data_IF_867388940138
#
_entry.id   IF_867388940138
#
_cell.length_a   1.000
_cell.length_b   1.000
_cell.length_c   1.000
_cell.angle_alpha   90.00
_cell.angle_beta   90.00
_cell.angle_gamma   90.00
#
_symmetry.space_group_name_H-M   'P 1'
#
loop_
_entity.id
_entity.type
_entity.pdbx_description
1 polymer ?
#
# COMPACT_ATOMS: atom_id res chain seq x y z
N UNK A 1 0.26 23.85 9.38
CA UNK A 1 -0.89 24.09 8.48
C UNK A 1 -2.31 23.82 9.41
N UNK A 2 -2.84 25.14 9.60
CA UNK A 2 -4.45 24.66 10.33
C UNK A 2 -5.05 24.14 9.08
N UNK A 3 -5.80 22.76 9.25
CA UNK A 3 -6.13 22.00 8.09
C UNK A 3 -7.76 22.02 8.52
N UNK A 4 -8.38 23.33 8.36
CA UNK A 4 -9.81 23.32 8.58
C UNK A 4 -10.59 22.33 6.73
N UNK A 5 -10.70 20.96 6.76
CA UNK A 5 -11.78 20.63 5.80
C UNK A 5 -12.89 21.09 7.06
N UNK A 6 -13.62 22.09 5.68
CA UNK A 6 -15.18 22.28 6.18
C UNK A 6 -15.84 21.15 5.95
N UNK A 7 -16.25 20.15 7.27
CA UNK A 7 -16.54 18.76 7.17
C UNK A 7 -18.51 19.22 7.22
N UNK A 8 -18.85 18.41 6.24
CA UNK A 8 -19.90 19.24 5.80
C UNK A 8 -21.40 18.37 7.05
N UNK A 9 -20.74 17.38 7.78
CA UNK A 9 -21.35 17.25 9.38
C UNK A 9 -21.58 18.16 10.14
N UNK A 10 -20.30 19.26 10.25
CA UNK A 10 -20.86 20.95 10.66
C UNK A 10 -21.42 21.49 10.46
N UNK A 11 -21.38 21.75 9.02
CA UNK A 11 -22.54 22.43 8.12
C UNK A 11 -24.02 22.46 7.91
N UNK A 12 -23.91 21.34 8.23
CA UNK A 12 -25.43 20.42 7.77
C UNK A 12 -26.46 21.26 8.48
N UNK A 13 -26.48 21.90 9.93
CA UNK A 13 -27.21 22.89 10.83
C UNK A 13 -27.58 24.17 9.93
N UNK A 14 -26.87 24.91 9.18
CA UNK A 14 -26.91 26.26 8.82
C UNK A 14 -27.44 25.68 6.65
N UNK A 15 -27.08 24.60 6.44
CA UNK A 15 -27.65 23.99 5.22
C UNK A 15 -29.52 23.94 5.23
N UNK A 16 -29.85 23.48 6.41
CA UNK A 16 -30.99 23.18 6.90
C UNK A 16 -31.91 24.82 7.22
N UNK A 17 -33.34 24.87 6.43
CA UNK A 17 -34.24 25.45 6.71
C UNK A 17 -34.83 25.91 7.92
N UNK A 18 -34.95 26.52 8.82
CA UNK A 18 -35.16 26.82 10.14
C UNK A 18 -36.22 25.94 10.60
N UNK A 19 -37.36 25.80 9.45
CA UNK A 19 -38.66 25.00 10.28
C UNK A 19 -38.00 23.29 10.95
N UNK A 20 -36.73 23.02 10.13
CA UNK A 20 -36.21 21.67 10.49
C UNK A 20 -35.54 21.81 12.09
N UNK A 21 -34.64 22.95 12.18
CA UNK A 21 -34.32 23.60 13.76
C UNK A 21 -34.56 23.55 14.79
N UNK A 22 -36.88 24.03 14.47
CA UNK A 22 -37.29 23.98 15.57
C UNK A 22 -38.12 22.93 16.17
N UNK A 23 -38.55 22.30 14.57
CA UNK A 23 -39.45 21.07 14.79
C UNK A 23 -38.72 19.95 15.45
N UNK A 24 -37.31 19.41 14.84
CA UNK A 24 -36.95 18.32 14.82
C UNK A 24 -35.33 17.98 15.12
N UNK A 25 -34.93 18.17 16.54
CA UNK A 25 -33.99 17.94 16.91
C UNK A 25 -33.31 16.81 16.96
N UNK A 26 -33.79 15.81 16.92
CA UNK A 26 -33.62 13.99 16.66
C UNK A 26 -33.47 13.72 14.82
N UNK A 27 -34.10 14.56 14.20
CA UNK A 27 -33.72 14.60 12.61
C UNK A 27 -32.52 15.43 12.22
N UNK A 28 -32.08 16.30 12.90
CA UNK A 28 -30.68 17.26 13.27
C UNK A 28 -29.67 16.03 13.36
N UNK A 29 -29.79 15.32 15.22
CA UNK A 29 -28.90 14.50 14.98
C UNK A 29 -28.51 13.57 14.24
N UNK A 30 -29.64 12.98 13.74
CA UNK A 30 -29.52 11.55 12.80
C UNK A 30 -28.64 12.03 11.37
N UNK A 31 -29.01 13.37 10.70
CA UNK A 31 -28.42 13.89 9.57
C UNK A 31 -27.10 14.16 9.62
N UNK A 32 -26.19 14.37 10.90
CA UNK A 32 -24.86 14.98 11.29
C UNK A 32 -24.48 13.06 11.52
N UNK A 33 -24.89 12.44 11.92
CA UNK A 33 -24.42 11.24 12.59
C UNK A 33 -24.45 10.38 10.79
N UNK A 34 -25.17 10.38 9.59
CA UNK A 34 -25.14 10.26 8.87
C UNK A 34 -23.87 10.50 7.72
N UNK A 35 -23.85 12.12 7.84
CA UNK A 35 -22.50 12.85 7.37
C UNK A 35 -21.57 12.35 7.78
N UNK A 36 -21.33 12.29 8.66
CA UNK A 36 -20.22 11.41 9.90
C UNK A 36 -19.72 10.17 9.08
N UNK A 37 -20.70 9.37 9.11
CA UNK A 37 -20.80 7.63 8.34
C UNK A 37 -20.38 7.81 7.35
N UNK A 38 -20.67 9.12 6.27
CA UNK A 38 -20.41 8.78 4.57
C UNK A 38 -18.82 9.72 4.73
N UNK A 39 -18.59 10.20 5.91
CA UNK A 39 -17.20 11.22 5.83
C UNK A 39 -15.77 9.76 6.47
N UNK A 40 -16.28 8.59 6.98
CA UNK A 40 -15.26 7.66 7.20
C UNK A 40 -15.45 6.62 6.15
N UNK A 41 -14.21 6.10 6.06
CA UNK A 41 -13.71 4.78 5.08
C UNK A 41 -13.68 4.23 6.10
N UNK A 42 -13.48 3.06 5.49
CA UNK A 42 -13.35 1.28 6.31
C UNK A 42 -12.12 1.27 5.61
N UNK A 43 -11.40 0.43 6.93
CA UNK A 43 -9.86 -0.04 6.99
C UNK A 43 -9.89 -1.18 7.60
N UNK A 44 -9.88 -2.41 6.65
CA UNK A 44 -9.70 -3.67 7.65
C UNK A 44 -8.03 -3.97 7.69
N UNK A 45 -7.90 -4.53 8.41
CA UNK A 45 -6.08 -4.94 8.43
C UNK A 45 -6.15 -6.60 9.35
N UNK A 46 -4.70 -7.26 9.18
CA UNK A 46 -4.56 -9.01 9.27
C UNK A 46 -2.98 -8.57 9.51
N UNK A 47 -2.98 -9.83 10.44
CA UNK A 47 -1.38 -9.32 10.81
C UNK A 47 -0.92 -8.59 11.30
N UNK A 48 -1.49 -8.90 12.36
CA UNK A 48 -1.12 -7.21 13.19
C UNK A 48 -0.25 -8.39 14.02
N UNK A 49 0.88 -7.12 14.82
CA UNK A 49 1.88 -7.74 15.68
C UNK A 49 1.09 -8.42 16.79
N UNK A 50 1.26 -9.61 17.45
CA UNK A 50 0.40 -10.17 18.43
C UNK A 50 1.49 -10.48 19.50
N UNK A 51 1.12 -10.31 20.40
CA UNK A 51 2.28 -10.57 21.94
C UNK A 51 1.61 -12.60 22.23
N UNK A 52 2.52 -13.05 21.45
CA UNK A 52 2.34 -14.80 21.90
C UNK A 52 2.42 -15.09 23.23
N UNK A 53 3.44 -14.35 24.21
CA UNK A 53 3.79 -15.00 25.44
C UNK A 53 4.58 -13.86 25.92
N UNK A 54 4.10 -14.01 27.56
CA UNK A 54 5.24 -13.24 28.26
C UNK A 54 6.70 -13.85 28.93
N UNK A 55 7.29 -12.72 28.94
CA UNK A 55 8.71 -13.57 29.40
C UNK A 55 8.53 -13.34 31.02
N UNK A 56 9.18 -14.41 31.45
CA UNK A 56 9.07 -14.23 33.58
C UNK A 56 9.99 -13.89 33.34
N UNK A 57 10.44 -13.47 34.32
CA UNK A 57 11.32 -12.35 34.72
C UNK A 57 12.62 -12.75 35.74
N UNK A 58 11.98 -14.59 35.19
CA UNK A 58 13.40 -15.12 36.48
C UNK A 58 14.84 -15.71 35.36
N UNK A 59 14.81 -15.05 34.24
CA UNK A 59 15.95 -15.52 33.11
C UNK A 59 16.03 -17.01 32.70
N UNK A 60 15.05 -17.61 33.05
CA UNK A 60 14.99 -19.22 32.69
C UNK A 60 14.41 -19.42 31.49
N UNK A 61 15.50 -19.43 30.65
CA UNK A 61 15.54 -20.25 29.18
C UNK A 61 14.93 -21.15 29.58
N UNK A 62 14.62 -22.29 30.06
CA UNK A 62 14.25 -23.73 30.26
C UNK A 62 12.42 -23.38 30.08
N UNK A 63 12.00 -22.02 30.33
CA UNK A 63 10.74 -22.07 29.28
C UNK A 63 10.04 -21.92 28.31
N UNK A 64 11.70 -21.86 27.75
CA UNK A 64 11.42 -21.71 26.06
C UNK A 64 11.97 -22.85 25.23
N UNK A 65 11.44 -24.01 26.09
CA UNK A 65 10.93 -25.55 25.20
C UNK A 65 9.68 -25.59 25.41
N UNK A 66 9.60 -25.88 23.78
CA UNK A 66 8.12 -26.56 23.35
C UNK A 66 7.62 -27.34 24.23
N UNK A 67 6.55 -27.40 24.66
CA UNK A 67 5.71 -28.63 25.37
C UNK A 67 5.56 -29.55 24.33
N UNK A 68 5.30 -30.77 24.28
CA UNK A 68 5.19 -31.93 23.30
C UNK A 68 4.35 -31.83 22.02
N UNK A 69 3.38 -30.58 22.46
CA UNK A 69 2.46 -30.02 21.56
C UNK A 69 2.88 -28.53 20.74
N UNK A 70 3.99 -28.55 20.60
CA UNK A 70 4.91 -26.97 20.01
C UNK A 70 4.46 -25.77 20.75
N UNK A 71 3.70 -25.50 22.03
CA UNK A 71 3.36 -24.52 23.03
C UNK A 71 4.75 -24.07 23.98
N UNK A 72 5.15 -22.63 24.11
CA UNK A 72 5.36 -22.45 24.98
C UNK A 72 4.68 -21.94 25.89
N UNK A 73 5.36 -21.44 27.10
CA UNK A 73 4.50 -21.69 28.48
C UNK A 73 3.20 -20.50 28.65
N UNK A 74 2.07 -20.64 28.12
CA UNK A 74 1.29 -19.65 28.01
C UNK A 74 0.52 -19.23 29.03
N UNK A 75 0.21 -18.05 29.22
CA UNK A 75 -0.82 -17.42 30.48
C UNK A 75 -2.01 -18.47 30.07
N UNK A 76 -2.24 -19.10 31.48
CA UNK A 76 -3.67 -19.88 31.18
C UNK A 76 -5.04 -18.63 31.45
N UNK A 77 -5.68 -17.77 30.33
CA UNK A 77 -6.81 -17.71 29.98
C UNK A 77 -8.07 -18.74 30.10
N UNK A 78 -8.46 -19.01 31.30
CA UNK A 78 -9.41 -19.42 31.81
C UNK A 78 -10.71 -18.69 30.96
N UNK A 79 -12.03 -19.21 30.32
CA UNK A 79 -13.26 -18.85 29.87
C UNK A 79 -13.81 -18.00 30.74
N UNK A 80 -13.88 -18.15 32.43
CA UNK A 80 -14.00 -17.07 33.07
C UNK A 80 -13.53 -15.97 33.40
N UNK A 81 -12.57 -15.84 33.04
CA UNK A 81 -12.18 -14.12 32.92
C UNK A 81 -12.58 -13.42 31.95
N UNK A 82 -13.94 -13.63 31.27
CA UNK A 82 -14.16 -12.88 30.28
C UNK A 82 -15.91 -12.52 30.43
N UNK A 83 -16.69 -13.45 31.38
CA UNK A 83 -17.67 -12.85 31.98
C UNK A 83 -17.72 -11.27 32.35
N UNK A 84 -19.01 -10.82 32.24
CA UNK A 84 -19.68 -10.77 31.21
C UNK A 84 -19.50 -10.17 29.53
N UNK A 85 -18.51 -10.13 29.07
CA UNK A 85 -18.25 -9.08 27.93
C UNK A 85 -18.17 -10.41 26.87
N UNK A 86 -18.77 -9.84 25.73
CA UNK A 86 -19.31 -10.39 24.66
C UNK A 86 -18.48 -10.75 23.64
N UNK A 87 -16.69 -10.64 24.10
CA UNK A 87 -15.67 -10.81 23.25
C UNK A 87 -15.18 -12.32 23.64
N UNK A 88 -14.75 -13.07 22.71
CA UNK A 88 -14.61 -14.44 22.93
C UNK A 88 -12.82 -14.71 22.93
N UNK A 89 -12.09 -13.45 22.80
CA UNK A 89 -10.90 -13.30 23.29
C UNK A 89 -10.04 -12.21 23.26
N UNK A 90 -9.46 -12.39 24.19
CA UNK A 90 -8.14 -11.18 24.51
C UNK A 90 -7.37 -11.14 24.07
N UNK A 91 -6.74 -9.89 23.67
CA UNK A 91 -5.34 -9.75 23.46
C UNK A 91 -4.50 -9.12 24.65
N UNK A 92 -3.13 -9.40 24.88
CA UNK A 92 -2.22 -8.75 25.19
C UNK A 92 -1.95 -7.33 24.53
N UNK A 93 -2.25 -5.95 25.05
CA UNK A 93 -1.81 -5.24 24.35
C UNK A 93 -0.79 -4.39 24.25
N UNK A 94 -0.10 -4.59 25.54
CA UNK A 94 1.23 -3.92 26.13
C UNK A 94 1.61 -5.09 26.78
N UNK A 95 3.72 -5.35 26.71
CA UNK A 95 4.46 -6.34 27.23
C UNK A 95 5.65 -5.05 26.95
N UNK A 96 5.94 -4.82 28.87
CA UNK A 96 6.82 -4.34 28.61
C UNK A 96 8.45 -5.25 29.27
N UNK A 97 9.69 -4.80 28.22
CA UNK A 97 10.45 -5.91 28.02
C UNK A 97 11.63 -5.06 29.11
N UNK A 98 11.81 -5.36 30.48
CA UNK A 98 13.04 -5.05 31.47
C UNK A 98 14.21 -4.79 31.30
N UNK A 99 14.48 -6.36 30.46
CA UNK A 99 16.00 -6.72 29.74
C UNK A 99 16.50 -6.01 28.98
N UNK A 100 16.15 -4.89 28.45
CA UNK A 100 16.80 -3.92 27.87
C UNK A 100 16.96 -2.71 28.70
N UNK A 101 18.60 -2.89 29.16
CA UNK A 101 18.92 -1.63 30.67
C UNK A 101 18.78 -0.51 30.06
N UNK A 102 18.40 0.21 29.11
CA UNK A 102 18.63 1.57 28.21
C UNK A 102 17.34 2.05 27.97
N UNK A 103 16.64 1.61 27.42
CA UNK A 103 15.00 1.84 26.67
C UNK A 103 14.31 0.72 27.17
N UNK A 104 13.24 1.07 27.78
CA UNK A 104 12.00 -0.16 28.16
C UNK A 104 11.19 -0.10 26.33
N UNK A 105 11.40 -1.45 25.87
CA UNK A 105 10.57 -1.38 24.49
C UNK A 105 9.42 -1.98 24.80
N UNK A 106 8.02 -0.45 24.96
CA UNK A 106 6.70 -0.62 24.87
C UNK A 106 6.02 -1.46 23.66
N UNK A 107 6.28 -2.73 24.06
CA UNK A 107 5.43 -3.73 22.21
C UNK A 107 3.98 -3.32 22.82
N UNK A 108 3.72 -2.62 21.70
CA UNK A 108 2.32 -2.28 21.97
C UNK A 108 1.47 -3.00 20.50
N UNK A 109 0.43 -3.35 20.59
CA UNK A 109 0.03 -4.57 20.06
C UNK A 109 -1.65 -4.02 19.57
N UNK A 110 -2.14 -3.03 19.78
CA UNK A 110 -3.35 -2.07 19.44
C UNK A 110 -3.02 -0.46 18.76
N UNK A 111 -4.15 -0.33 18.21
CA UNK A 111 -3.73 0.99 17.70
C UNK A 111 -5.13 1.88 18.82
N UNK A 112 -4.42 3.33 18.86
CA UNK A 112 -5.42 3.62 19.86
C UNK A 112 -6.35 4.36 18.77
N UNK A 113 -7.19 4.98 19.62
CA UNK A 113 -8.73 6.32 18.87
C UNK A 113 -7.68 7.19 18.74
N UNK A 114 -8.44 8.04 17.49
CA UNK A 114 -7.74 9.25 17.49
C UNK A 114 -6.16 9.37 17.00
N UNK A 115 -6.02 7.97 16.22
CA UNK A 115 -3.89 7.99 16.24
C UNK A 115 -3.90 7.81 14.63
N UNK A 116 -3.38 8.39 13.69
CA UNK A 116 -2.93 8.77 12.74
C UNK A 116 -2.04 7.29 12.16
N UNK A 117 -2.65 6.96 10.99
CA UNK A 117 -1.86 5.77 10.70
C UNK A 117 -1.18 6.25 9.06
N UNK A 118 -0.04 5.32 8.81
CA UNK A 118 0.66 5.58 8.09
C UNK A 118 1.05 4.24 7.07
N UNK A 119 0.34 4.06 5.71
CA UNK A 119 1.02 3.28 4.57
C UNK A 119 2.68 3.45 4.31
N UNK A 120 3.09 2.34 4.40
CA UNK A 120 4.63 2.41 4.23
C UNK A 120 5.09 2.54 2.22
N UNK A 121 4.27 2.60 1.28
CA UNK A 121 4.43 2.27 0.14
C UNK A 121 3.70 3.07 -0.82
N UNK A 122 2.34 3.28 -0.11
CA UNK A 122 1.65 4.82 -0.91
C UNK A 122 2.05 5.86 -0.19
N UNK A 123 2.30 5.85 1.08
CA UNK A 123 2.52 7.06 1.56
C UNK A 123 0.94 7.73 2.35
N UNK A 124 -0.05 7.02 1.95
CA UNK A 124 -1.76 7.38 2.61
C UNK A 124 -1.23 7.84 4.50
N UNK A 125 -2.04 8.23 4.18
CA UNK A 125 -2.41 9.21 5.76
C UNK A 125 -4.10 9.08 6.00
N UNK A 126 -4.26 8.46 7.64
CA UNK A 126 -5.67 8.65 7.88
C UNK A 126 -5.48 9.09 9.19
N UNK A 127 -6.61 8.95 9.75
CA UNK A 127 -7.09 9.16 11.64
C UNK A 127 -8.03 8.17 11.55
N UNK A 128 -7.70 7.45 13.03
CA UNK A 128 -8.67 6.16 13.63
C UNK A 128 -9.97 6.81 14.07
N UNK A 129 -11.04 6.73 14.06
CA UNK A 129 -11.89 7.63 14.53
C UNK A 129 -12.44 6.77 15.78
N UNK A 130 -13.04 5.54 15.01
CA UNK A 130 -13.55 3.93 15.74
C UNK A 130 -12.80 3.01 15.29
N UNK A 131 -12.53 2.59 16.47
CA UNK A 131 -12.12 0.63 16.46
C UNK A 131 -13.45 0.22 16.52
N UNK A 132 -13.38 -0.85 15.24
CA UNK A 132 -14.52 -1.90 15.75
C UNK A 132 -14.06 -3.16 16.25
N UNK A 133 -14.82 -3.98 16.36
CA UNK A 133 -14.37 -5.38 16.62
C UNK A 133 -14.04 -6.42 15.59
N UNK A 134 -13.00 -6.95 15.83
CA UNK A 134 -12.27 -8.05 15.08
C UNK A 134 -12.02 -6.79 13.89
N UNK A 135 -10.60 -6.37 14.02
CA UNK A 135 -10.05 -5.71 13.16
C UNK A 135 -10.44 -5.06 12.29
N UNK A 136 -11.35 -4.33 12.58
CA UNK A 136 -11.85 -3.02 11.45
C UNK A 136 -11.55 -1.44 12.00
N UNK A 137 -11.33 -0.89 11.71
CA UNK A 137 -10.92 0.14 11.50
C UNK A 137 -11.76 1.73 10.91
N UNK A 138 -12.63 2.61 11.58
CA UNK A 138 -12.93 3.71 10.90
C UNK A 138 -11.95 4.90 11.29
N UNK A 139 -11.68 4.64 9.53
CA UNK A 139 -10.46 6.34 9.10
C UNK A 139 -11.24 7.21 8.36
N UNK A 140 -10.76 8.48 9.33
CA UNK A 140 -10.97 9.80 8.05
C UNK A 140 -9.18 9.85 7.31
N UNK A 141 -9.81 9.89 6.00
CA UNK A 141 -8.07 9.79 4.89
C UNK A 141 -8.02 11.12 4.29
N UNK A 142 -6.76 11.92 4.77
CA UNK A 142 -6.43 13.23 4.46
C UNK A 142 -5.78 13.38 3.05
N UNK A 143 -4.84 12.27 2.68
CA UNK A 143 -4.25 12.03 1.57
C UNK A 143 -4.99 11.66 0.25
N UNK A 144 -4.21 12.03 -0.77
CA UNK A 144 -5.26 11.89 -2.19
C UNK A 144 -4.67 9.98 -2.45
N UNK A 145 -3.88 9.98 -1.96
CA UNK A 145 -3.31 8.02 -2.02
C UNK A 145 -4.28 7.47 -0.99
N UNK A 146 -4.67 6.31 -1.96
CA UNK A 146 -5.31 5.66 -0.67
C UNK A 146 -4.56 4.52 -0.62
N UNK A 147 -5.15 3.49 0.69
CA UNK A 147 -3.76 2.24 1.09
C UNK A 147 -4.38 1.32 -0.05
N UNK A 148 -3.18 0.63 0.12
CA UNK A 148 -3.42 -0.46 -0.90
C UNK A 148 -2.98 -1.80 -0.82
N UNK A 149 -3.64 -2.91 -1.01
CA UNK A 149 -3.98 -4.25 -0.02
C UNK A 149 -2.29 -5.03 0.24
N UNK A 150 -2.59 -6.00 1.17
CA UNK A 150 -1.24 -6.17 1.33
C UNK A 150 0.25 -5.16 1.63
N UNK A 151 -0.59 -3.86 1.76
CA UNK A 151 0.60 -2.45 2.46
C UNK A 151 0.35 -2.79 4.03
N UNK A 152 1.87 -2.66 4.38
CA UNK A 152 2.14 -1.85 5.65
C UNK A 152 1.70 -0.88 6.36
N UNK A 153 0.73 -0.92 7.45
CA UNK A 153 0.50 0.31 8.04
C UNK A 153 0.90 0.74 9.29
N UNK A 154 1.31 1.89 9.35
CA UNK A 154 2.29 1.90 11.36
C UNK A 154 1.78 3.19 11.78
N UNK A 155 1.09 3.33 12.97
CA UNK A 155 0.61 3.84 13.61
C UNK A 155 1.57 4.91 14.41
N UNK A 156 1.48 6.17 13.74
CA UNK A 156 1.91 7.26 14.39
C UNK A 156 2.39 7.57 16.49
N UNK A 157 1.56 6.53 16.70
CA UNK A 157 1.67 6.64 18.37
C UNK A 157 1.67 5.52 19.23
N UNK A 158 0.88 4.55 18.48
CA UNK A 158 1.12 3.09 18.85
C UNK A 158 2.42 2.44 18.45
N UNK A 159 3.23 3.16 17.45
CA UNK A 159 4.15 2.56 16.67
C UNK A 159 3.57 0.93 16.19
N UNK A 160 2.57 0.70 16.34
CA UNK A 160 1.85 -0.87 15.68
C UNK A 160 1.76 -0.67 14.61
N UNK A 161 2.42 -1.98 13.88
CA UNK A 161 3.21 -2.45 12.49
C UNK A 161 1.37 -3.56 12.08
N UNK A 162 0.55 -3.31 11.01
CA UNK A 162 -0.05 -3.95 10.65
C UNK A 162 -0.66 -3.90 9.43
N UNK A 163 -0.80 -5.37 8.17
CA UNK A 163 -1.56 -5.45 6.77
C UNK A 163 -2.22 -4.96 6.64
N UNK A 164 -2.51 -4.56 5.57
CA UNK A 164 -4.08 -3.73 5.07
C UNK A 164 -4.71 -5.14 4.44
N UNK A 165 -5.97 -5.83 4.88
CA UNK A 165 -6.51 -6.94 4.14
C UNK A 165 -7.52 -6.30 3.08
N UNK A 166 -8.13 -4.95 3.48
CA UNK A 166 -9.22 -4.23 2.92
C UNK A 166 -9.03 -3.16 3.17
N UNK A 167 -9.55 -2.37 1.62
CA UNK A 167 -9.72 -0.53 2.39
C UNK A 167 -10.90 -0.16 1.27
N UNK A 168 -11.80 0.24 1.66
CA UNK A 168 -12.77 1.35 0.98
C UNK A 168 -12.82 2.67 1.49
N UNK A 169 -12.30 3.36 0.41
CA UNK A 169 -12.36 4.83 1.11
C UNK A 169 -13.53 5.49 1.01
N UNK A 170 -14.20 6.41 1.69
CA UNK A 170 -14.75 7.33 2.20
C UNK A 170 -15.49 7.48 0.48
N UNK A 171 -16.74 7.57 0.84
CA UNK A 171 -18.28 7.54 -0.51
C UNK A 171 -17.88 9.16 -0.89
N UNK A 172 -17.72 9.93 0.04
CA UNK A 172 -17.29 11.49 -0.42
C UNK A 172 -15.78 11.83 -0.80
N UNK A 173 -14.87 11.37 -0.36
CA UNK A 173 -13.40 11.22 -1.02
C UNK A 173 -13.21 10.21 -2.33
N UNK A 174 -14.08 9.22 -2.03
CA UNK A 174 -13.99 8.71 -3.83
C UNK A 174 -14.71 9.08 -4.67
N UNK A 175 -15.65 10.04 -4.49
CA UNK A 175 -16.55 10.84 -5.28
C UNK A 175 -15.34 12.16 -5.75
N UNK A 176 -14.67 12.80 -4.83
CA UNK A 176 -14.02 14.30 -5.41
C UNK A 176 -12.39 13.60 -6.18
N UNK A 177 -12.15 12.84 -6.02
CA UNK A 177 -10.69 11.90 -6.41
C UNK A 177 -10.96 10.74 -7.44
N UNK A 178 -12.54 10.92 -7.81
CA UNK A 178 -12.80 9.42 -8.90
C UNK A 178 -12.11 10.11 -10.52
N UNK A 179 -11.64 11.42 -10.56
CA UNK A 179 -11.09 11.91 -11.95
C UNK A 179 -9.29 11.88 -11.25
N UNK A 180 -8.80 11.72 -10.62
CA UNK A 180 -7.62 11.12 -10.12
C UNK A 180 -7.37 9.89 -10.20
N UNK A 181 -8.25 8.53 -10.34
CA UNK A 181 -8.04 7.61 -10.16
C UNK A 181 -7.63 7.10 -11.62
N UNK A 182 -8.73 7.51 -12.46
CA UNK A 182 -7.90 7.39 -13.93
C UNK A 182 -6.06 7.26 -14.16
N UNK A 183 -5.53 8.18 -13.59
CA UNK A 183 -4.01 7.82 -13.91
C UNK A 183 -3.58 6.74 -12.73
N UNK A 184 -2.78 5.98 -13.58
CA UNK A 184 -2.36 4.21 -12.72
C UNK A 184 -1.57 4.84 -11.31
N UNK A 185 -1.02 5.79 -11.55
CA UNK A 185 0.20 6.53 -10.35
C UNK A 185 -0.92 6.50 -8.99
N UNK A 186 -1.81 6.80 -9.26
CA UNK A 186 -3.09 7.70 -8.46
C UNK A 186 -4.25 6.44 -8.06
N UNK A 187 -4.37 5.56 -8.80
CA UNK A 187 -5.21 4.43 -8.67
C UNK A 187 -5.37 3.68 -7.34
N UNK A 188 -6.62 3.32 -7.08
CA UNK A 188 -6.56 2.01 -5.77
C UNK A 188 -5.94 1.15 -6.34
N UNK A 189 -5.35 -0.16 -5.71
CA UNK A 189 -5.40 -1.35 -5.79
C UNK A 189 -6.33 -2.53 -6.54
N UNK A 190 -7.59 -2.24 -5.56
CA UNK A 190 -8.63 -2.80 -6.32
C UNK A 190 -8.86 -2.31 -8.04
N UNK A 191 -8.51 -1.04 -8.51
CA UNK A 191 -8.57 -0.75 -9.40
C UNK A 191 -7.86 -1.16 -11.05
N UNK A 192 -6.40 -1.08 -10.33
CA UNK A 192 -5.44 -1.75 -10.60
C UNK A 192 -5.65 -2.88 -11.44
N UNK A 193 -6.58 -3.92 -10.79
CA UNK A 193 -6.64 -5.35 -11.08
C UNK A 193 -7.30 -5.48 -12.36
N UNK A 194 -8.47 -4.62 -12.05
CA UNK A 194 -9.45 -4.13 -13.59
C UNK A 194 -8.90 -3.51 -14.42
N UNK A 195 -8.03 -2.45 -14.18
CA UNK A 195 -6.91 -2.13 -15.45
C UNK A 195 -6.22 -3.16 -16.05
N UNK A 196 -5.35 -4.19 -15.07
CA UNK A 196 -4.74 -5.20 -15.49
C UNK A 196 -5.32 -6.28 -16.59
N UNK A 197 -6.51 -6.68 -15.75
CA UNK A 197 -7.38 -7.38 -16.43
C UNK A 197 -8.15 -7.34 -18.23
N UNK A 198 -7.99 -5.55 -18.15
CA UNK A 198 -8.45 -4.95 -19.86
C UNK A 198 -7.46 -4.33 -20.51
N UNK A 199 -6.27 -4.47 -20.02
CA UNK A 199 -5.12 -3.90 -20.79
C UNK A 199 -4.39 -4.74 -21.27
N UNK A 200 -4.07 -5.94 -19.66
CA UNK A 200 -3.17 -6.83 -20.07
C UNK A 200 -3.20 -8.19 -19.87
N UNK A 201 -4.21 -8.75 -20.49
CA UNK A 201 -4.87 -10.43 -20.63
C UNK A 201 -4.38 -11.19 -20.59
N UNK A 202 -3.20 -11.39 -20.88
CA UNK A 202 -2.01 -12.57 -21.57
C UNK A 202 -0.77 -12.14 -19.98
N UNK A 203 -0.32 -11.42 -19.51
CA UNK A 203 0.19 -10.96 -18.30
C UNK A 203 -0.07 -11.77 -16.93
N UNK A 204 0.87 -12.51 -16.37
CA UNK A 204 0.56 -13.03 -15.11
C UNK A 204 0.75 -12.45 -14.12
N UNK A 205 0.04 -12.05 -12.74
CA UNK A 205 -0.27 -11.45 -11.72
C UNK A 205 0.82 -11.71 -11.64
N UNK A 206 2.12 -12.30 -11.15
CA UNK A 206 3.28 -12.75 -10.29
C UNK A 206 4.34 -12.39 -10.77
N UNK A 207 4.38 -10.75 -11.58
CA UNK A 207 5.76 -10.19 -12.15
C UNK A 207 6.53 -9.81 -11.36
N UNK A 208 7.87 -9.77 -10.77
CA UNK A 208 8.56 -9.55 -10.35
C UNK A 208 8.75 -7.96 -10.19
N UNK A 209 8.74 -7.21 -11.40
CA UNK A 209 8.28 -6.13 -11.68
C UNK A 209 7.29 -4.99 -11.25
N UNK A 210 7.48 -3.97 -10.97
CA UNK A 210 6.68 -2.43 -10.87
C UNK A 210 5.40 -2.67 -11.87
N UNK A 211 3.89 -3.39 -11.40
CA UNK A 211 3.27 -3.43 -12.08
C UNK A 211 2.67 -2.09 -12.23
N UNK A 212 2.53 -1.04 -11.88
CA UNK A 212 2.17 0.17 -12.17
C UNK A 212 2.79 0.66 -13.37
N UNK A 213 4.41 0.68 -13.41
CA UNK A 213 5.06 0.92 -14.58
C UNK A 213 4.88 0.18 -16.03
N UNK A 214 4.62 -1.15 -15.62
CA UNK A 214 4.15 -2.17 -16.12
C UNK A 214 2.84 -1.33 -17.51
N UNK A 215 1.98 -1.09 -16.78
CA UNK A 215 0.56 -0.68 -16.78
C UNK A 215 0.59 0.27 -17.77
N UNK A 216 1.33 1.28 -16.91
CA UNK A 216 1.30 2.59 -17.57
C UNK A 216 1.97 2.70 -18.66
N UNK A 217 2.78 1.65 -19.44
CA UNK A 217 3.35 1.53 -20.64
C UNK A 217 3.27 0.09 -21.39
N UNK A 218 2.18 -0.20 -20.92
CA UNK A 218 1.25 -1.44 -21.95
C UNK A 218 1.08 -0.96 -23.18
N UNK A 219 0.06 -0.08 -23.34
CA UNK A 219 -0.15 0.37 -24.88
C UNK A 219 1.16 0.87 -26.01
N UNK A 220 2.16 1.16 -25.36
CA UNK A 220 3.61 1.69 -25.95
C UNK A 220 4.04 0.00 -26.39
N UNK A 221 4.19 -0.66 -25.81
CA UNK A 221 4.56 -2.14 -25.64
C UNK A 221 3.89 -2.83 -26.84
N UNK A 222 2.54 -2.71 -26.73
CA UNK A 222 1.45 -3.40 -27.90
C UNK A 222 1.68 -2.52 -29.46
N UNK A 223 1.60 -1.45 -29.06
CA UNK A 223 2.08 -0.56 -30.46
C UNK A 223 3.67 -0.95 -30.98
N UNK A 224 4.37 -0.97 -30.34
CA UNK A 224 6.10 -1.34 -30.94
C UNK A 224 6.06 -2.87 -30.92
N UNK A 225 5.17 -3.83 -30.72
CA UNK A 225 5.38 -4.74 -31.23
C UNK A 225 6.05 -5.18 -32.06
N UNK A 226 6.92 -5.99 -32.38
CA UNK A 226 8.14 -6.78 -33.26
C UNK A 226 9.50 -6.01 -33.30
N UNK A 227 9.56 -4.23 -32.98
CA UNK A 227 10.51 -3.72 -32.69
C UNK A 227 11.70 -4.69 -32.19
N UNK A 228 12.95 -3.87 -32.33
CA UNK A 228 13.98 -4.29 -31.41
C UNK A 228 13.75 -3.73 -29.74
N UNK A 229 13.39 -2.53 -30.05
CA UNK A 229 13.06 -1.49 -28.95
C UNK A 229 11.81 -2.37 -27.97
N UNK A 230 10.87 -3.14 -28.40
CA UNK A 230 10.15 -3.79 -28.20
C UNK A 230 10.43 -4.82 -27.23
N UNK A 231 11.11 -5.66 -28.04
CA UNK A 231 11.63 -6.79 -26.88
C UNK A 231 12.35 -6.24 -25.88
N UNK A 232 13.56 -5.60 -26.10
CA UNK A 232 14.69 -5.04 -25.05
C UNK A 232 13.38 -4.05 -23.67
N UNK A 233 13.14 -3.61 -24.14
CA UNK A 233 11.72 -3.23 -22.48
C UNK A 233 10.74 -4.12 -22.24
N UNK A 234 10.23 -5.27 -22.71
CA UNK A 234 9.47 -6.31 -22.60
C UNK A 234 10.57 -6.85 -21.34
N UNK A 235 11.76 -7.02 -21.42
CA UNK A 235 12.64 -8.20 -20.97
C UNK A 235 13.32 -6.92 -19.58
N UNK A 236 13.25 -6.11 -19.88
CA UNK A 236 13.33 -5.30 -19.06
C UNK A 236 12.58 -4.73 -17.58
N UNK A 237 10.93 -5.17 -18.40
CA UNK A 237 9.97 -4.95 -17.60
C UNK A 237 9.76 -6.17 -16.63
N UNK A 238 9.88 -7.76 -17.52
CA UNK A 238 9.14 -8.44 -17.23
C UNK A 238 10.41 -9.21 -16.22
N UNK A 239 11.56 -9.24 -16.62
CA UNK A 239 13.10 -9.77 -15.50
C UNK A 239 13.67 -8.64 -14.95
N UNK A 240 13.76 -7.47 -15.28
CA UNK A 240 14.55 -6.58 -14.87
C UNK A 240 15.63 -6.88 -15.62
N UNK A 241 16.39 -7.52 -16.72
CA UNK A 241 17.29 -7.63 -17.16
C UNK A 241 17.20 -6.66 -18.89
N UNK A 242 18.92 -6.44 -19.02
CA UNK A 242 18.66 -5.79 -20.53
C UNK A 242 18.70 -6.88 -21.68
N UNK A 243 18.03 -7.36 -22.45
CA UNK A 243 18.18 -8.05 -23.67
C UNK A 243 18.70 -7.55 -24.88
N UNK A 244 19.98 -8.11 -25.66
CA UNK A 244 20.59 -7.84 -26.89
C UNK A 244 19.94 -8.24 -27.83
N UNK A 245 18.72 -7.60 -28.51
CA UNK A 245 18.54 -8.57 -29.95
C UNK A 245 19.30 -8.10 -30.79
N UNK A 246 19.88 -9.03 -32.01
CA UNK A 246 20.58 -9.30 -32.74
C UNK A 246 19.95 -9.85 -33.58
N UNK A 247 19.83 -9.40 -35.07
CA UNK A 247 19.23 -9.82 -36.71
C UNK A 247 20.03 -10.62 -37.10
N UNK A 248 19.85 -11.72 -37.35
CA UNK A 248 20.97 -12.97 -38.14
C UNK A 248 21.31 -12.21 -39.37
N UNK A 249 20.56 -11.20 -39.94
CA UNK A 249 20.90 -10.61 -40.96
C UNK A 249 22.00 -10.09 -41.03
N UNK A 250 22.44 -9.31 -39.69
CA UNK A 250 23.66 -8.49 -39.71
C UNK A 250 24.98 -9.62 -39.88
N UNK A 251 24.91 -10.85 -39.25
CA UNK A 251 25.33 -11.88 -39.51
C UNK A 251 25.92 -12.44 -40.52
N UNK A 252 25.18 -12.05 -41.28
CA UNK A 252 25.06 -12.72 -43.15
C UNK A 252 26.42 -12.31 -43.82
N UNK A 253 27.03 -13.11 -44.51
CA UNK A 253 28.28 -12.44 -45.73
C UNK A 253 27.83 -11.76 -46.59
N UNK A 254 27.36 -10.73 -46.62
CA UNK A 254 26.97 -9.82 -47.69
C UNK A 254 27.89 -10.09 -48.75
N UNK A 255 27.98 -10.57 -50.13
CA UNK A 255 28.86 -10.89 -51.35
C UNK A 255 28.74 -9.43 -52.24
N UNK A 256 29.67 -8.57 -52.14
CA UNK A 256 30.49 -7.19 -52.93
C UNK A 256 29.86 -6.05 -51.85
N UNK A 257 29.78 -6.16 -50.30
CA UNK A 257 30.50 -4.85 -49.65
C UNK A 257 31.69 -4.17 -49.37
N UNK A 258 32.63 -4.46 -50.74
CA UNK A 258 33.76 -3.49 -50.84
C UNK A 258 33.64 -2.45 -51.32
N UNK A 259 33.94 -1.45 -50.32
CA UNK A 259 33.95 0.03 -51.10
C UNK A 259 35.61 0.18 -51.77
N UNK A 260 35.51 0.21 -53.25
CA UNK A 260 37.00 -0.14 -53.20
C UNK A 260 37.46 1.54 -53.39
N UNK A 261 38.68 1.70 -52.74
CA UNK A 261 39.15 3.05 -52.15
C UNK A 261 40.43 3.10 -53.03
N UNK A 262 40.31 3.78 -53.90
CA UNK A 262 42.05 3.79 -54.80
C UNK A 262 42.71 4.73 -53.90
N UNK A 263 43.83 4.58 -53.62
CA UNK A 263 44.58 5.34 -53.01
C UNK A 263 45.33 6.50 -54.04
N UNK A 264 45.00 7.75 -53.92
CA UNK A 264 45.98 8.83 -54.98
C UNK A 264 46.98 9.30 -54.37
N UNK A 265 47.78 8.74 -54.70
CA UNK A 265 49.19 9.31 -53.86
C UNK A 265 49.92 10.52 -55.02
N UNK A 266 50.07 11.67 -54.53
CA UNK A 266 50.61 12.90 -55.31
C UNK A 266 52.58 12.85 -54.64
N UNK A 267 53.03 12.22 -55.42
CA UNK A 267 54.71 12.20 -55.05
C UNK A 267 55.17 13.71 -55.65
N UNK A 268 55.20 14.83 -54.72
CA UNK A 268 56.19 15.91 -54.65
C UNK A 268 58.05 15.73 -55.11
N UNK A 269 58.53 16.27 -55.99
CA UNK A 269 59.90 15.86 -56.00
C UNK A 269 60.09 17.47 -55.81
N UNK A 270 61.20 18.12 -55.42
CA UNK A 270 61.93 19.69 -55.34
C UNK A 270 63.08 19.22 -55.89
N UNK A 271 63.15 19.94 -56.67
CA UNK A 271 64.30 20.17 -57.23
C UNK A 271 65.18 21.40 -57.34
N UNK A 272 66.52 21.30 -56.50
CA UNK A 272 67.33 22.42 -56.21
C UNK A 272 68.08 22.33 -57.11
N UNK A 273 68.38 23.48 -57.90
CA UNK A 273 69.26 23.57 -58.28
C UNK A 273 71.21 23.41 -57.89
#
# INVERSE_FOLDING_TARGET
MPIFYDRIADQVEELLPEFFQEDGPRFISFLKSYFEFLEKGQLIYKDAADIDYIGLEDGTVEGEAFNTDGQRGNMLQEAGTYAPSSVTTAKINFEHDVDTQDQPVIAKTSFEQDEYVVGSTTGAVARIDVIGSSSNLYIEQFSEAQFDIDETITGMTSEMTAKVASFKASPLHAANNLLSYADVDKTSGDFLEYFRRDFMPFIDRDILANKRLLQKHVQELYLAKGTKESYEFLFRILYGEEAEVTFPTENVIRPSVSEFVEPTVMRLYSTKD
#
